data_IF_211594576855
#
_entry.id   IF_211594576855
#
_cell.length_a   1.000
_cell.length_b   1.000
_cell.length_c   1.000
_cell.angle_alpha   90.00
_cell.angle_beta   90.00
_cell.angle_gamma   90.00
#
_symmetry.space_group_name_H-M   'P 1'
#
loop_
_entity.id
_entity.type
_entity.pdbx_description
1 polymer ?
#
# COMPACT_ATOMS: atom_id res chain seq x y z
N UNK A 1 -62.97 -46.47 -41.35
CA UNK A 1 -61.60 -47.14 -41.03
C UNK A 1 -60.87 -46.57 -39.46
N UNK A 2 -61.28 -47.64 -38.96
CA UNK A 2 -60.55 -48.81 -38.31
C UNK A 2 -58.81 -48.65 -38.25
N UNK A 3 -57.87 -47.80 -37.78
CA UNK A 3 -57.44 -49.75 -36.95
C UNK A 3 -56.49 -48.88 -35.94
N UNK A 4 -57.35 -50.18 -34.54
CA UNK A 4 -57.16 -49.95 -33.36
C UNK A 4 -55.11 -50.33 -32.60
N UNK A 5 -54.56 -50.08 -32.30
CA UNK A 5 -53.42 -51.00 -31.45
C UNK A 5 -53.53 -50.14 -29.92
N UNK A 6 -53.47 -51.57 -29.37
CA UNK A 6 -53.16 -51.19 -27.64
C UNK A 6 -51.70 -51.24 -27.51
N UNK A 7 -51.73 -50.57 -26.34
CA UNK A 7 -50.64 -50.96 -25.00
C UNK A 7 -48.93 -50.47 -25.14
N UNK A 8 -48.40 -50.17 -24.34
CA UNK A 8 -47.89 -50.26 -23.17
C UNK A 8 -47.57 -49.40 -21.97
N UNK A 9 -47.82 -49.81 -20.85
CA UNK A 9 -47.81 -48.60 -19.31
C UNK A 9 -46.18 -49.42 -19.03
N UNK A 10 -45.39 -48.45 -18.95
CA UNK A 10 -44.27 -48.73 -18.35
C UNK A 10 -44.29 -47.63 -17.07
N UNK A 11 -44.26 -48.53 -15.91
CA UNK A 11 -44.37 -48.47 -14.57
C UNK A 11 -42.63 -47.95 -14.52
N UNK A 12 -42.16 -46.96 -14.04
CA UNK A 12 -40.59 -46.27 -13.67
C UNK A 12 -40.98 -46.24 -12.40
N UNK A 13 -40.16 -47.65 -11.79
CA UNK A 13 -40.35 -47.65 -10.00
C UNK A 13 -38.73 -46.87 -9.83
N UNK A 14 -38.84 -45.69 -9.31
CA UNK A 14 -38.31 -44.33 -8.89
C UNK A 14 -37.80 -44.84 -7.31
N UNK A 15 -36.91 -45.62 -7.20
CA UNK A 15 -36.20 -46.00 -5.93
C UNK A 15 -35.37 -44.37 -5.35
N UNK A 16 -36.39 -44.59 -4.47
CA UNK A 16 -35.41 -43.56 -3.48
C UNK A 16 -34.02 -43.89 -2.97
N UNK A 17 -32.44 -43.17 -3.39
CA UNK A 17 -31.97 -43.43 -2.99
C UNK A 17 -31.78 -42.54 -1.77
N UNK A 18 -32.42 -42.62 -0.10
CA UNK A 18 -32.20 -42.03 0.52
C UNK A 18 -30.42 -41.87 0.95
N UNK A 19 -29.61 -41.18 0.29
CA UNK A 19 -28.63 -40.58 0.25
C UNK A 19 -28.32 -39.21 1.44
N UNK A 20 -27.81 -39.95 2.68
CA UNK A 20 -27.37 -39.21 3.94
C UNK A 20 -26.66 -38.37 3.19
N UNK A 21 -27.10 -36.82 3.49
CA UNK A 21 -26.30 -35.81 3.64
C UNK A 21 -25.39 -36.19 4.99
N UNK A 22 -24.25 -36.79 4.84
CA UNK A 22 -23.08 -36.72 5.48
C UNK A 22 -22.93 -35.20 5.42
N UNK A 23 -22.80 -34.67 6.34
CA UNK A 23 -22.25 -33.16 6.68
C UNK A 23 -20.59 -33.70 6.16
N UNK A 24 -19.87 -32.83 5.03
CA UNK A 24 -18.81 -33.36 4.89
C UNK A 24 -18.55 -32.05 5.84
N UNK A 25 -17.78 -31.93 6.94
CA UNK A 25 -16.80 -31.21 7.45
C UNK A 25 -15.25 -31.81 6.69
N UNK A 26 -15.07 -31.10 6.00
CA UNK A 26 -13.70 -31.14 5.55
C UNK A 26 -12.70 -30.37 7.27
N UNK A 27 -12.07 -31.70 7.22
CA UNK A 27 -11.41 -31.36 8.91
C UNK A 27 -10.50 -30.50 8.29
N UNK A 28 -10.12 -29.30 8.52
CA UNK A 28 -8.84 -28.40 7.61
C UNK A 28 -7.64 -29.20 8.59
N UNK A 29 -6.88 -29.80 8.55
CA UNK A 29 -5.75 -30.44 9.25
C UNK A 29 -4.63 -29.40 10.36
N UNK A 30 -5.13 -28.03 9.43
CA UNK A 30 -4.78 -26.85 10.34
C UNK A 30 -5.55 -26.35 11.62
N UNK A 31 -7.01 -26.06 11.66
CA UNK A 31 -7.84 -26.15 12.92
C UNK A 31 -7.53 -27.38 13.55
N UNK A 32 -7.75 -28.43 13.81
CA UNK A 32 -7.45 -29.25 14.92
C UNK A 32 -6.19 -29.43 15.23
N UNK A 33 -5.27 -28.39 14.70
CA UNK A 33 -3.67 -28.50 15.50
C UNK A 33 -3.35 -28.04 16.50
N UNK A 34 -4.49 -27.30 17.44
CA UNK A 34 -3.88 -26.78 18.80
C UNK A 34 -2.59 -25.41 18.73
N UNK A 35 -2.27 -25.17 17.24
CA UNK A 35 -1.29 -23.92 17.05
C UNK A 35 -1.61 -22.70 17.70
N UNK A 36 -1.18 -22.07 17.81
CA UNK A 36 -1.19 -20.70 18.23
C UNK A 36 -1.40 -19.82 17.20
N UNK A 37 -1.80 -18.50 17.45
CA UNK A 37 -2.02 -17.62 15.66
C UNK A 37 -0.79 -17.02 15.78
N UNK A 38 0.30 -17.04 16.39
CA UNK A 38 1.30 -16.81 15.75
C UNK A 38 2.41 -17.59 15.29
N UNK A 39 2.21 -19.09 15.84
CA UNK A 39 3.04 -20.00 15.14
C UNK A 39 2.48 -20.19 13.74
N UNK A 40 0.82 -20.33 13.49
CA UNK A 40 -0.05 -20.01 12.34
C UNK A 40 0.83 -18.96 11.31
N UNK A 41 0.78 -17.81 12.12
CA UNK A 41 1.48 -16.54 10.70
C UNK A 41 2.67 -17.05 10.62
N UNK A 42 3.67 -17.47 11.60
CA UNK A 42 4.85 -17.88 11.39
C UNK A 42 4.96 -18.68 9.87
N UNK A 43 4.17 -19.80 9.49
CA UNK A 43 4.09 -20.87 8.99
C UNK A 43 3.74 -20.53 7.79
N UNK A 44 2.84 -19.89 7.37
CA UNK A 44 1.95 -19.37 6.54
C UNK A 44 2.73 -18.25 6.21
N UNK A 45 3.58 -17.71 6.91
CA UNK A 45 4.92 -16.41 5.82
C UNK A 45 6.28 -17.32 5.17
N UNK A 46 6.57 -18.40 6.08
CA UNK A 46 7.61 -19.26 6.07
C UNK A 46 7.65 -19.90 4.45
N UNK A 47 6.05 -20.32 4.34
CA UNK A 47 5.43 -20.80 3.26
C UNK A 47 5.34 -20.41 1.94
N UNK A 48 4.96 -18.96 2.04
CA UNK A 48 4.96 -17.74 1.14
C UNK A 48 6.76 -17.51 0.50
N UNK A 49 7.04 -17.12 1.73
CA UNK A 49 8.84 -17.33 1.27
C UNK A 49 9.31 -18.25 0.53
N UNK A 50 8.34 -19.49 0.55
CA UNK A 50 9.38 -20.44 -0.52
C UNK A 50 8.01 -20.54 -1.83
N UNK A 51 7.39 -19.78 -1.75
CA UNK A 51 6.57 -19.59 -3.21
C UNK A 51 5.23 -20.95 -3.01
N UNK A 52 5.53 -21.12 -1.75
CA UNK A 52 3.52 -22.46 -1.54
C UNK A 52 2.93 -21.22 -1.28
N UNK A 53 2.13 -20.44 -2.18
CA UNK A 53 1.06 -19.23 -2.10
C UNK A 53 -0.25 -19.99 -1.43
N UNK A 54 -0.57 -21.41 -2.07
CA UNK A 54 -1.59 -21.71 -1.42
C UNK A 54 -1.82 -21.92 0.43
N UNK A 55 -0.65 -22.90 0.55
CA UNK A 55 -0.37 -23.12 2.10
C UNK A 55 -0.13 -22.07 2.88
N UNK A 56 0.53 -20.66 2.49
CA UNK A 56 0.76 -19.82 2.79
C UNK A 56 -0.45 -19.20 2.70
N UNK A 57 -1.36 -19.31 2.13
CA UNK A 57 -3.24 -18.07 2.31
C UNK A 57 -3.50 -18.96 3.05
N UNK A 58 -4.19 -20.48 3.76
CA UNK A 58 -4.69 -21.53 4.46
C UNK A 58 -4.11 -21.04 5.77
N UNK A 59 -2.52 -20.85 5.76
CA UNK A 59 -1.91 -20.75 7.36
C UNK A 59 -1.97 -19.49 7.74
N UNK A 60 -1.65 -18.62 6.94
CA UNK A 60 -2.11 -16.74 6.87
C UNK A 60 -3.86 -16.93 7.34
N UNK A 61 -4.85 -17.29 6.84
CA UNK A 61 -6.53 -16.91 6.85
C UNK A 61 -6.19 -17.98 8.57
N UNK A 62 -5.81 -19.10 8.77
CA UNK A 62 -6.21 -19.50 10.03
C UNK A 62 -5.84 -18.16 11.00
N UNK A 63 -4.40 -17.55 10.93
CA UNK A 63 -3.63 -16.91 11.99
C UNK A 63 -4.51 -15.63 12.26
N UNK A 64 -5.29 -15.17 11.05
CA UNK A 64 -5.56 -13.74 10.55
C UNK A 64 -7.40 -13.50 11.45
N UNK A 65 -7.95 -14.73 11.10
CA UNK A 65 -9.36 -15.23 11.80
C UNK A 65 -9.14 -15.28 13.32
N UNK A 66 -7.95 -15.57 14.00
CA UNK A 66 -7.56 -15.41 15.33
C UNK A 66 -6.95 -14.21 15.81
N UNK A 67 -7.39 -12.72 14.87
CA UNK A 67 -6.48 -11.95 15.53
C UNK A 67 -5.79 -11.62 15.06
N UNK A 68 -4.37 -12.49 14.51
CA UNK A 68 -3.09 -12.01 14.06
C UNK A 68 -2.58 -11.23 13.29
N UNK A 69 -2.31 -9.52 13.27
CA UNK A 69 -2.01 -8.15 12.89
C UNK A 69 -1.07 -8.62 11.64
N UNK A 70 -0.13 -8.99 11.93
CA UNK A 70 0.43 -9.27 10.85
C UNK A 70 0.02 -10.51 9.53
N UNK A 71 -0.99 -11.68 9.93
CA UNK A 71 -1.25 -12.31 9.46
C UNK A 71 -2.42 -11.79 8.41
N UNK A 72 -2.84 -10.76 8.90
CA UNK A 72 -4.28 -9.92 8.13
C UNK A 72 -3.94 -9.11 7.57
N UNK A 73 -2.62 -8.41 7.70
CA UNK A 73 -1.67 -7.35 6.54
C UNK A 73 -1.67 -8.20 5.56
N UNK A 74 -0.37 -9.30 5.45
CA UNK A 74 0.06 -10.38 4.66
C UNK A 74 -1.42 -10.76 3.53
N UNK A 75 -2.57 -10.93 4.32
CA UNK A 75 -3.91 -11.46 3.28
C UNK A 75 -4.23 -10.15 2.53
N UNK A 76 -3.99 -9.10 3.18
CA UNK A 76 -4.66 -7.83 2.48
C UNK A 76 -3.87 -7.81 1.20
N UNK A 77 -2.07 -7.97 1.40
CA UNK A 77 -1.07 -7.60 0.43
C UNK A 77 -1.80 -8.53 -0.70
N UNK A 78 -1.56 -9.99 -0.44
CA UNK A 78 -2.08 -11.20 -1.15
C UNK A 78 -3.35 -10.92 -2.33
N UNK A 79 -4.45 -10.27 -1.74
CA UNK A 79 -5.55 -10.00 -2.32
C UNK A 79 -5.58 -8.49 -3.16
N UNK A 80 -4.53 -7.74 -2.80
CA UNK A 80 -4.64 -6.41 -3.52
C UNK A 80 -3.59 -7.33 -4.74
N UNK A 81 -2.54 -7.87 -4.30
CA UNK A 81 -1.51 -7.93 -5.58
C UNK A 81 -1.83 -9.37 -6.79
N UNK A 82 -2.93 -9.79 -6.18
CA UNK A 82 -3.19 -11.12 -6.64
C UNK A 82 -2.70 -12.45 -6.32
N UNK A 83 -1.36 -12.12 -5.29
CA UNK A 83 -0.54 -12.81 -5.17
C UNK A 83 -1.00 -14.62 -4.69
N UNK A 84 -1.06 -15.35 -5.47
CA UNK A 84 -1.50 -16.66 -5.13
C UNK A 84 -3.30 -16.76 -4.54
N UNK A 85 -3.89 -15.71 -4.90
CA UNK A 85 -5.46 -15.61 -4.58
C UNK A 85 -5.80 -14.89 -6.01
N UNK A 86 -7.11 -14.83 -6.68
CA UNK A 86 -7.45 -13.79 -7.56
C UNK A 86 -7.65 -12.45 -6.87
N UNK A 87 -6.85 -11.51 -7.90
CA UNK A 87 -6.72 -10.13 -7.26
C UNK A 87 -8.21 -9.39 -6.74
N UNK A 88 -8.13 -8.87 -5.34
CA UNK A 88 -9.66 -8.33 -4.90
C UNK A 88 -9.68 -7.24 -3.69
N UNK A 89 -8.97 -5.75 -4.49
CA UNK A 89 -8.71 -5.12 -3.89
C UNK A 89 -10.15 -4.55 -2.61
N UNK A 90 -11.34 -5.43 -2.94
CA UNK A 90 -12.35 -4.69 -1.62
C UNK A 90 -11.89 -5.77 -0.60
N UNK A 91 -11.59 -7.04 -1.00
CA UNK A 91 -11.05 -7.72 0.39
C UNK A 91 -9.67 -7.31 0.71
N UNK A 92 -8.95 -7.06 -0.06
CA UNK A 92 -7.48 -6.12 0.42
C UNK A 92 -7.95 -5.00 1.36
N UNK A 93 -8.91 -4.31 0.71
CA UNK A 93 -9.51 -3.04 1.85
C UNK A 93 -9.76 -3.47 3.31
N UNK A 94 -10.89 -4.68 3.42
CA UNK A 94 -11.15 -4.93 4.37
C UNK A 94 -10.57 -5.63 5.26
N UNK A 95 -9.25 -6.16 4.88
CA UNK A 95 -8.10 -6.78 5.49
C UNK A 95 -7.15 -5.59 6.62
N UNK A 96 -7.30 -4.57 5.66
CA UNK A 96 -6.36 -3.64 6.42
C UNK A 96 -7.11 -2.89 7.24
N UNK A 97 -8.68 -2.56 6.81
CA UNK A 97 -9.38 -1.51 7.83
C UNK A 97 -9.68 -2.48 9.10
N UNK A 98 -9.97 -3.61 8.76
CA UNK A 98 -10.15 -4.84 10.09
C UNK A 98 -8.70 -4.30 11.01
N UNK A 99 -7.51 -4.30 10.56
CA UNK A 99 -6.53 -4.22 11.22
C UNK A 99 -6.26 -2.71 12.15
N UNK A 100 -6.85 -1.58 11.74
CA UNK A 100 -7.27 -0.24 12.16
C UNK A 100 -8.08 -0.78 13.42
N UNK A 101 -9.26 -1.28 13.37
CA UNK A 101 -10.36 -1.78 14.00
C UNK A 101 -10.36 -2.62 15.64
N UNK A 102 -9.50 -3.23 15.42
CA UNK A 102 -9.50 -4.47 16.02
C UNK A 102 -7.84 -4.10 17.33
N UNK A 103 -7.40 -2.49 16.81
CA UNK A 103 -6.62 -2.08 17.58
C UNK A 103 -6.96 -1.49 19.15
N UNK A 104 -6.23 -2.72 19.80
CA UNK A 104 -6.62 -2.78 21.41
C UNK A 104 -5.52 -1.72 22.08
N UNK A 105 -4.70 -0.84 21.29
CA UNK A 105 -3.57 0.19 22.25
C UNK A 105 -3.20 1.12 21.01
N UNK A 106 -3.42 2.20 21.45
CA UNK A 106 -3.05 3.81 20.21
C UNK A 106 -1.68 3.98 20.94
N UNK A 107 -0.51 2.96 21.38
CA UNK A 107 0.45 3.62 21.38
C UNK A 107 1.18 2.99 19.75
N UNK A 108 2.48 4.54 19.47
CA UNK A 108 3.40 4.09 18.47
C UNK A 108 4.38 3.48 18.39
N UNK A 109 4.49 2.57 19.45
CA UNK A 109 5.38 1.58 20.72
C UNK A 109 4.86 0.26 20.13
N UNK A 110 3.51 -0.13 19.93
CA UNK A 110 3.03 -1.26 19.66
C UNK A 110 3.58 -2.53 18.75
N UNK A 111 4.15 -3.57 19.21
CA UNK A 111 4.72 -4.48 18.47
C UNK A 111 4.27 -4.93 16.35
N UNK A 112 2.91 -3.78 16.95
CA UNK A 112 2.19 -4.18 15.28
C UNK A 112 2.30 -2.71 14.69
N UNK A 113 2.69 -1.45 15.23
CA UNK A 113 2.80 -0.44 15.13
C UNK A 113 3.15 -0.18 13.25
N UNK A 114 4.10 -0.99 12.68
CA UNK A 114 4.46 -0.87 11.52
C UNK A 114 3.37 -1.67 10.25
N UNK A 115 2.19 -2.60 10.59
CA UNK A 115 1.66 -3.21 10.61
C UNK A 115 0.04 -1.92 10.04
N UNK A 116 -0.28 -1.46 11.29
CA UNK A 116 -0.92 -0.26 11.32
C UNK A 116 -0.86 0.64 10.59
N UNK A 117 0.71 1.10 10.21
CA UNK A 117 1.32 2.27 9.66
C UNK A 117 1.11 1.83 8.04
N UNK A 118 1.68 0.69 7.64
CA UNK A 118 1.31 0.34 6.06
C UNK A 118 -0.04 0.49 6.17
N UNK A 119 -1.42 -0.47 6.78
CA UNK A 119 -2.80 -0.15 6.16
C UNK A 119 -2.98 0.80 6.29
N UNK A 120 -2.56 1.94 7.50
CA UNK A 120 -3.48 3.33 7.01
C UNK A 120 -3.32 3.88 5.56
N UNK A 121 -1.72 3.24 5.37
CA UNK A 121 -1.35 3.31 3.94
C UNK A 121 -2.35 3.22 2.86
N UNK A 122 -2.34 2.34 2.84
CA UNK A 122 -2.84 1.09 2.06
C UNK A 122 -4.42 1.64 1.89
N UNK A 123 -4.94 2.25 2.80
CA UNK A 123 -6.33 2.44 3.49
C UNK A 123 -6.95 3.74 2.58
N UNK A 124 -5.55 4.87 2.66
CA UNK A 124 -5.55 6.08 2.20
C UNK A 124 -5.87 5.91 0.77
N UNK A 125 -5.05 4.98 0.32
CA UNK A 125 -5.14 4.94 -1.29
C UNK A 125 -6.10 4.21 -1.86
N UNK A 126 -6.83 3.80 -1.08
CA UNK A 126 -8.14 3.04 -1.58
C UNK A 126 -9.20 3.57 -1.74
N UNK A 127 -9.21 4.80 -0.49
CA UNK A 127 -10.22 5.47 -0.44
C UNK A 127 -9.71 6.67 -1.46
N UNK A 128 -8.79 7.46 -1.56
CA UNK A 128 -8.44 8.17 -2.54
C UNK A 128 -9.22 7.96 -3.69
N UNK A 129 -8.63 6.58 -4.21
CA UNK A 129 -9.21 6.20 -6.02
C UNK A 129 -11.03 5.62 -5.45
N UNK A 130 -10.94 5.34 -4.50
CA UNK A 130 -12.24 4.42 -4.66
C UNK A 130 -12.09 3.29 -5.37
N UNK A 131 -12.99 2.30 -4.82
CA UNK A 131 -12.89 0.46 -5.47
C UNK A 131 -14.29 0.29 -6.09
N UNK A 132 -13.87 0.67 -7.64
CA UNK A 132 -15.30 0.35 -8.08
C UNK A 132 -15.89 -0.87 -8.36
N UNK A 133 -17.34 -0.88 -8.23
CA UNK A 133 -18.53 -1.81 -7.68
C UNK A 133 -18.58 -2.03 -5.72
N UNK A 134 -17.89 -0.86 -5.40
CA UNK A 134 -18.15 -1.67 -4.04
C UNK A 134 -18.93 -0.08 -2.78
N UNK A 135 -18.80 -0.21 -2.01
CA UNK A 135 -19.12 1.09 -1.15
C UNK A 135 -18.05 1.99 -1.02
N UNK A 136 -17.14 1.23 -1.06
CA UNK A 136 -16.11 1.94 -0.92
C UNK A 136 -15.76 3.36 -2.22
N UNK A 137 -16.09 4.64 -1.83
CA UNK A 137 -16.29 5.41 -2.83
C UNK A 137 -14.62 6.48 -2.42
N UNK A 138 -14.18 7.24 -3.99
CA UNK A 138 -13.86 8.07 -3.49
C UNK A 138 -13.59 9.48 -2.28
N UNK A 139 -12.81 9.50 -1.79
CA UNK A 139 -12.83 10.37 -0.79
C UNK A 139 -11.51 10.83 -0.37
N UNK A 140 -10.80 12.41 -1.46
CA UNK A 140 -10.16 12.77 -1.10
C UNK A 140 -9.56 13.96 0.27
N UNK A 141 -10.71 13.83 0.81
CA UNK A 141 -10.70 14.34 2.03
C UNK A 141 -10.15 13.10 3.33
N UNK A 142 -10.74 12.25 3.65
CA UNK A 142 -10.70 10.86 4.79
C UNK A 142 -9.70 10.44 4.07
N UNK A 143 -8.92 10.59 3.20
CA UNK A 143 -7.69 10.01 2.25
C UNK A 143 -6.58 10.69 2.98
N UNK A 144 -6.45 11.89 2.99
CA UNK A 144 -5.96 13.01 3.61
C UNK A 144 -5.70 13.07 4.67
N UNK A 145 -6.56 12.66 5.61
CA UNK A 145 -6.92 12.02 7.31
C UNK A 145 -5.74 11.33 7.61
N UNK A 146 -6.48 9.62 7.16
CA UNK A 146 -5.49 8.75 6.51
C UNK A 146 -3.97 8.86 6.83
N UNK A 147 -3.42 9.50 5.77
CA UNK A 147 -2.32 9.78 5.44
C UNK A 147 -1.47 10.35 6.58
N UNK A 148 -2.44 11.89 6.85
CA UNK A 148 -1.79 12.30 8.19
C UNK A 148 -1.46 11.89 9.19
N UNK A 149 -2.59 10.74 9.98
CA UNK A 149 -2.15 9.60 10.71
C UNK A 149 -0.97 9.14 10.65
N UNK A 150 -0.73 7.93 9.63
CA UNK A 150 0.62 7.30 9.09
C UNK A 150 1.58 8.45 9.25
N UNK A 151 1.40 9.44 9.55
CA UNK A 151 2.49 10.56 8.71
C UNK A 151 2.83 11.00 9.98
N UNK A 152 2.10 11.16 10.94
CA UNK A 152 2.44 12.25 12.10
C UNK A 152 2.67 11.03 13.14
N UNK A 153 1.93 9.99 13.53
CA UNK A 153 1.78 9.22 14.48
C UNK A 153 3.47 8.22 14.38
N UNK A 154 3.26 7.36 13.18
CA UNK A 154 4.52 6.10 12.91
C UNK A 154 5.21 6.92 12.29
N UNK A 155 5.50 8.66 11.48
CA UNK A 155 6.22 8.59 10.62
C UNK A 155 6.59 8.38 9.34
N UNK A 156 5.68 7.72 9.19
CA UNK A 156 5.84 6.85 7.61
C UNK A 156 6.32 7.50 6.55
N UNK A 157 7.51 7.23 5.58
CA UNK A 157 8.30 8.00 4.67
C UNK A 157 7.05 8.27 3.29
N UNK A 158 6.72 6.60 3.28
CA UNK A 158 5.41 7.11 1.90
C UNK A 158 4.40 8.03 2.45
N UNK A 159 3.95 8.23 3.60
CA UNK A 159 2.21 8.43 4.04
C UNK A 159 3.21 10.22 4.03
N UNK A 160 4.21 10.53 4.27
CA UNK A 160 4.39 11.60 4.38
C UNK A 160 4.85 12.25 3.10
N UNK A 161 5.07 11.09 1.93
CA UNK A 161 5.61 12.26 0.71
C UNK A 161 3.89 12.37 0.20
N UNK A 162 2.85 11.36 0.42
CA UNK A 162 1.49 11.37 -0.14
C UNK A 162 1.18 12.76 0.41
N UNK A 163 1.13 12.78 1.65
CA UNK A 163 0.73 14.23 2.41
C UNK A 163 0.86 15.15 1.38
N UNK A 164 2.32 15.26 1.58
CA UNK A 164 3.15 16.38 0.86
C UNK A 164 2.60 16.74 -0.38
N UNK A 165 2.19 15.51 -1.28
CA UNK A 165 1.54 16.09 -2.71
C UNK A 165 0.35 16.32 -2.53
N UNK A 166 -0.40 15.40 -1.80
CA UNK A 166 -2.11 16.35 -1.38
C UNK A 166 -2.12 17.42 -1.22
N UNK A 167 -1.20 17.72 0.11
CA UNK A 167 -1.12 19.46 0.58
C UNK A 167 -0.68 20.77 -0.88
N UNK A 168 0.26 19.64 -1.92
CA UNK A 168 0.81 21.01 -2.92
C UNK A 168 -0.61 20.95 -3.90
N UNK A 169 -1.51 19.71 -4.36
CA UNK A 169 -2.21 19.69 -5.09
C UNK A 169 -3.48 20.73 -4.88
N UNK A 170 -3.76 20.27 -3.22
CA UNK A 170 -5.29 20.81 -2.67
C UNK A 170 -5.99 19.93 -2.58
N UNK A 171 -5.88 18.38 -2.68
CA UNK A 171 -6.74 17.27 -2.54
C UNK A 171 -6.97 17.24 -1.36
N UNK A 172 -8.24 16.71 -1.06
CA UNK A 172 -9.06 17.19 0.07
C UNK A 172 -8.85 18.30 1.06
N UNK A 173 -8.26 19.02 0.89
CA UNK A 173 -8.93 20.32 1.50
C UNK A 173 -8.10 21.74 0.50
N UNK A 174 -7.53 22.72 1.36
CA UNK A 174 -6.66 23.77 0.66
C UNK A 174 -5.29 23.34 0.36
N UNK A 175 -4.67 23.96 -0.38
CA UNK A 175 -3.08 23.31 -1.12
C UNK A 175 -2.40 24.51 0.42
N UNK A 176 -1.87 23.87 0.77
CA UNK A 176 -0.66 24.20 1.89
C UNK A 176 0.90 23.71 0.90
N UNK A 177 1.66 24.30 0.13
CA UNK A 177 3.25 23.72 -0.26
C UNK A 177 4.15 24.07 0.84
N UNK A 178 3.64 25.15 1.79
CA UNK A 178 4.43 25.48 3.20
C UNK A 178 5.22 24.13 3.65
N UNK A 179 3.71 23.28 3.89
CA UNK A 179 3.54 22.62 4.85
C UNK A 179 3.71 20.92 4.08
N UNK A 180 3.95 20.95 2.77
CA UNK A 180 4.06 19.57 2.24
C UNK A 180 5.81 19.86 2.04
N UNK A 181 6.27 20.81 2.19
CA UNK A 181 7.60 20.84 1.69
C UNK A 181 8.20 20.36 3.60
N UNK A 182 7.37 20.62 4.65
CA UNK A 182 7.94 20.10 6.00
C UNK A 182 7.88 18.97 5.67
N UNK A 183 6.45 18.17 5.27
CA UNK A 183 6.50 16.48 5.35
C UNK A 183 7.68 16.05 4.33
N UNK A 184 7.63 16.27 2.79
CA UNK A 184 8.53 16.40 2.36
C UNK A 184 10.38 16.18 2.77
N UNK A 185 10.78 16.89 3.74
CA UNK A 185 11.84 17.35 4.26
C UNK A 185 11.98 15.90 5.17
N UNK A 186 11.24 15.50 6.05
CA UNK A 186 11.00 14.48 7.05
C UNK A 186 11.29 13.24 6.50
N UNK A 187 10.32 13.10 4.92
CA UNK A 187 10.59 11.95 4.42
C UNK A 187 12.00 11.43 3.67
N UNK A 188 12.23 12.31 3.15
CA UNK A 188 13.38 12.71 2.11
C UNK A 188 14.70 12.84 3.16
N UNK A 189 14.77 12.92 4.73
CA UNK A 189 15.31 12.59 5.60
C UNK A 189 15.66 10.78 6.02
N UNK A 190 14.47 10.44 5.57
CA UNK A 190 14.27 8.96 5.79
C UNK A 190 14.80 7.86 4.54
N UNK A 191 15.42 9.33 3.60
CA UNK A 191 15.79 8.19 2.56
C UNK A 191 14.63 8.25 1.17
N UNK A 192 13.47 9.05 1.05
CA UNK A 192 12.59 8.49 0.39
C UNK A 192 12.51 9.86 -0.99
N UNK A 193 13.47 8.64 -2.26
CA UNK A 193 13.42 9.25 -3.56
C UNK A 193 12.50 10.29 -4.37
N UNK A 194 11.60 9.94 -3.99
CA UNK A 194 10.51 10.73 -4.70
C UNK A 194 10.32 11.77 -3.87
N UNK A 195 10.40 11.81 -2.53
CA UNK A 195 10.23 13.15 -1.55
C UNK A 195 11.49 14.08 -1.58
N UNK A 196 12.68 13.36 -1.56
CA UNK A 196 13.61 14.30 -2.48
C UNK A 196 13.72 14.98 -3.58
N UNK A 197 13.32 13.94 -3.77
CA UNK A 197 13.30 15.00 -5.84
C UNK A 197 11.90 15.51 -5.98
N UNK A 198 11.02 15.86 -5.08
CA UNK A 198 9.83 16.69 -4.98
C UNK A 198 10.20 17.92 -4.28
N UNK A 199 11.24 17.91 -3.35
CA UNK A 199 11.25 19.21 -2.27
C UNK A 199 12.38 19.37 -3.06
N UNK A 200 13.56 18.97 -3.75
CA UNK A 200 14.49 19.81 -4.72
C UNK A 200 14.20 20.56 -5.40
N UNK A 201 12.95 19.62 -6.47
CA UNK A 201 11.59 20.58 -7.30
C UNK A 201 11.23 22.23 -6.72
N UNK A 202 10.64 21.84 -5.75
CA UNK A 202 9.93 23.32 -4.62
C UNK A 202 11.25 23.99 -4.22
N UNK A 203 12.34 23.67 -3.87
CA UNK A 203 14.21 24.24 -3.41
C UNK A 203 14.15 25.04 -4.57
N UNK A 204 14.08 24.77 -5.81
CA UNK A 204 14.76 25.15 -7.52
C UNK A 204 14.26 26.11 -7.78
N UNK A 205 12.28 25.92 -7.26
CA UNK A 205 11.55 27.27 -7.82
C UNK A 205 11.39 28.45 -6.84
N UNK A 206 11.46 27.97 -5.32
CA UNK A 206 11.43 28.70 -4.20
C UNK A 206 9.82 29.37 -3.87
N UNK A 207 9.70 29.99 -5.24
CA UNK A 207 8.19 30.94 -5.19
C UNK A 207 7.30 30.05 -4.78
N UNK A 208 6.96 28.62 -4.43
CA UNK A 208 5.45 27.76 -4.08
C UNK A 208 5.44 27.92 -3.05
N UNK A 209 7.12 27.60 -2.22
CA UNK A 209 6.83 27.40 -0.23
C UNK A 209 7.77 29.14 -0.04
N UNK A 210 7.82 30.42 -0.61
CA UNK A 210 8.13 31.56 -0.14
C UNK A 210 9.53 31.67 0.01
N UNK A 211 10.38 30.86 -0.52
CA UNK A 211 12.01 31.07 0.08
C UNK A 211 12.65 31.55 -1.31
N UNK A 212 13.92 32.20 -1.11
CA UNK A 212 14.83 32.40 -2.09
C UNK A 212 15.00 30.88 -3.09
N UNK A 213 14.58 31.00 -4.59
CA UNK A 213 15.46 29.78 -5.35
C UNK A 213 16.91 29.35 -4.98
N UNK A 214 16.91 28.12 -4.86
CA UNK A 214 18.08 27.86 -4.55
C UNK A 214 18.37 26.31 -5.28
N UNK A 215 18.78 27.07 -7.28
CA UNK A 215 18.92 26.17 -7.95
C UNK A 215 19.88 25.20 -7.72
N UNK A 216 20.75 25.31 -7.52
CA UNK A 216 22.48 24.19 -7.22
C UNK A 216 21.73 23.14 -6.39
N UNK A 217 21.10 23.18 -5.06
CA UNK A 217 21.02 22.48 -3.88
C UNK A 217 19.31 22.18 -4.68
N UNK A 218 18.30 22.37 -5.42
CA UNK A 218 17.01 21.59 -5.65
C UNK A 218 18.07 20.85 -7.11
N UNK A 219 18.56 20.77 -8.12
CA UNK A 219 18.96 20.51 -8.88
C UNK A 219 19.81 19.08 -8.41
N UNK A 220 20.67 18.95 -7.14
CA UNK A 220 21.86 18.15 -6.49
C UNK A 220 20.70 17.06 -5.74
N UNK A 221 19.62 17.77 -4.99
CA UNK A 221 19.07 16.61 -4.46
C UNK A 221 17.60 15.75 -5.54
N UNK A 222 17.35 16.65 -6.79
CA UNK A 222 16.57 16.05 -7.83
C UNK A 222 17.75 14.59 -8.17
N UNK A 223 19.22 14.88 -8.78
CA UNK A 223 19.91 13.90 -9.23
C UNK A 223 20.47 13.00 -8.36
N UNK A 224 20.41 13.29 -7.39
CA UNK A 224 20.73 11.96 -5.93
C UNK A 224 19.82 11.59 -6.05
N UNK A 225 18.51 11.81 -5.85
CA UNK A 225 17.12 11.08 -5.54
C UNK A 225 17.17 10.38 -7.26
N UNK A 226 17.32 10.39 -7.91
CA UNK A 226 17.39 9.69 -9.35
C UNK A 226 18.00 8.47 -9.26
N UNK A 227 19.20 8.73 -8.60
CA UNK A 227 20.57 7.54 -8.88
C UNK A 227 20.22 6.87 -7.08
N UNK A 228 19.26 7.31 -6.83
CA UNK A 228 18.61 6.34 -5.76
C UNK A 228 17.52 5.74 -5.54
N UNK A 229 17.21 5.76 -6.61
CA UNK A 229 15.41 5.64 -7.23
C UNK A 229 15.96 4.21 -7.74
N UNK A 230 14.74 3.42 -7.86
CA UNK A 230 13.92 2.07 -8.13
C UNK A 230 14.13 2.81 -9.49
N UNK A 231 13.65 1.46 -10.69
CA UNK A 231 13.18 1.78 -11.79
C UNK A 231 12.16 2.67 -11.83
N UNK A 232 10.91 2.05 -11.35
CA UNK A 232 9.78 2.75 -11.63
C UNK A 232 9.80 4.15 -10.81
N UNK A 233 10.30 4.16 -9.80
CA UNK A 233 10.37 5.33 -9.15
C UNK A 233 11.21 6.60 -9.94
N UNK A 234 12.51 6.26 -10.79
CA UNK A 234 12.98 6.81 -11.52
C UNK A 234 12.32 7.52 -13.09
N UNK A 235 11.35 6.87 -13.34
CA UNK A 235 10.37 7.24 -14.29
C UNK A 235 9.44 8.53 -14.28
N UNK A 236 9.24 8.39 -12.44
CA UNK A 236 8.25 9.76 -12.04
C UNK A 236 9.67 10.60 -11.78
N UNK A 237 10.89 10.75 -11.54
CA UNK A 237 11.63 11.73 -11.34
C UNK A 237 12.33 11.98 -11.85
N UNK A 238 13.00 11.54 -13.47
CA UNK A 238 13.71 11.70 -14.49
C UNK A 238 12.78 13.07 -15.26
N UNK A 239 11.54 13.53 -15.25
CA UNK A 239 11.10 14.54 -15.73
C UNK A 239 10.90 15.59 -15.12
N UNK A 240 11.26 15.45 -13.50
CA UNK A 240 11.64 16.76 -12.93
C UNK A 240 12.68 17.26 -13.18
N UNK A 241 13.56 16.30 -12.42
CA UNK A 241 15.10 16.27 -12.93
C UNK A 241 15.60 16.68 -14.32
N UNK A 242 15.21 16.88 -15.33
CA UNK A 242 15.57 17.22 -16.86
C UNK A 242 14.97 18.44 -17.62
N UNK A 243 13.83 18.47 -16.29
CA UNK A 243 13.18 19.99 -16.72
C UNK A 243 14.40 21.45 -15.93
N UNK A 244 14.88 20.94 -14.47
CA UNK A 244 15.37 21.26 -13.75
C UNK A 244 16.83 21.87 -14.53
N UNK A 245 17.23 20.64 -14.59
CA UNK A 245 18.41 20.76 -16.04
C UNK A 245 18.51 21.44 -16.96
N UNK A 246 17.66 21.73 -17.22
CA UNK A 246 17.48 22.26 -18.78
C UNK A 246 17.18 23.90 -18.32
N UNK A 247 16.87 24.43 -17.20
CA UNK A 247 16.53 25.62 -16.99
C UNK A 247 17.96 25.99 -16.17
N UNK A 248 18.86 25.06 -15.61
CA UNK A 248 20.38 25.35 -14.85
C UNK A 248 21.05 25.90 -16.16
N UNK A 249 21.80 27.06 -15.48
CA UNK A 249 22.88 27.04 -16.25
C UNK A 249 24.07 26.06 -15.81
N UNK A 250 25.13 26.89 -17.23
CA UNK A 250 26.26 25.44 -16.76
C UNK A 250 27.09 25.41 -15.44
N UNK A 251 27.49 26.39 -15.01
CA UNK A 251 27.99 26.89 -13.59
C UNK A 251 27.01 25.52 -12.61
N UNK A 252 25.71 26.37 -12.56
CA UNK A 252 24.90 25.51 -11.46
C UNK A 252 24.90 24.10 -11.71
N UNK A 253 25.02 23.40 -13.04
CA UNK A 253 25.03 22.01 -13.33
C UNK A 253 26.00 21.71 -12.38
N UNK A 254 27.24 22.15 -13.07
CA UNK A 254 28.43 21.34 -12.89
C UNK A 254 28.50 21.18 -11.28
N UNK A 255 28.11 22.29 -10.48
CA UNK A 255 28.22 22.54 -8.77
C UNK A 255 27.27 21.54 -8.09
N UNK A 256 26.26 20.90 -9.26
CA UNK A 256 25.05 20.44 -8.33
C UNK A 256 25.34 18.86 -8.36
N UNK A 257 26.26 18.76 -9.47
CA UNK A 257 26.95 17.32 -10.42
C UNK A 257 28.09 16.88 -8.56
N UNK A 258 28.81 17.76 -8.51
CA UNK A 258 29.47 17.66 -7.32
C UNK A 258 28.81 17.67 -5.99
N UNK A 259 27.55 18.39 -5.65
CA UNK A 259 26.97 18.03 -4.26
C UNK A 259 25.93 16.93 -4.15
N UNK A 260 25.54 16.16 -5.41
CA UNK A 260 24.83 15.05 -5.34
C UNK A 260 25.35 13.94 -5.42
N UNK A 261 26.80 14.37 -4.91
CA UNK A 261 27.54 13.29 -4.44
C UNK A 261 28.21 12.97 -2.71
N UNK A 262 27.76 14.06 -2.36
CA UNK A 262 28.00 14.42 -0.69
C UNK A 262 26.70 13.44 -0.09
N UNK A 263 27.34 13.08 1.05
CA UNK A 263 26.69 11.77 2.06
C UNK A 263 26.02 12.81 2.73
N UNK A 264 25.00 12.38 3.65
CA UNK A 264 23.89 13.18 3.93
C UNK A 264 22.91 13.94 3.72
N UNK A 265 22.07 15.04 4.54
CA UNK A 265 20.95 15.56 4.04
C UNK A 265 21.18 16.74 3.24
N UNK A 266 21.23 16.73 2.26
CA UNK A 266 21.47 18.05 0.95
C UNK A 266 20.97 19.48 1.51
N UNK A 267 19.59 18.94 2.36
CA UNK A 267 18.37 20.02 3.01
C UNK A 267 18.96 21.00 3.95
N UNK A 268 20.29 20.39 4.84
CA UNK A 268 20.97 20.88 5.85
C UNK A 268 22.37 21.71 5.54
N UNK A 269 23.09 21.46 4.39
CA UNK A 269 24.13 22.06 3.53
C UNK A 269 23.78 23.45 3.94
N UNK A 270 25.38 24.38 4.48
CA UNK A 270 25.35 25.78 4.34
C UNK A 270 24.67 26.15 2.96
#
# INVERSE_FOLDING_TARGET
MRVSTSVIRALAVCTCFLGSVGASRALDPIADSGASPREMFSLGFNAYKRGEKQEAFQALSFAADKGHPGARWKLGQMYADGDGVPEDDYEAFRMFERIIRDQDDDSASSPNAAYISSALVALAEYVRKGIPGTPVVADAGQARALYNQAASYFGDARAQFELGRMLLAGEGGRPNPRQAAQWLKLASHKGYPKAEALLGYLIFDGKAISIRSEPVRGLAMLTRALRAASAEEQEWIRPLQEEVFALSNEEDRQTARMYSQVEGPLIDLP
#
